data_IF_753873998292
#
_entry.id   IF_753873998292
#
_cell.length_a   1.000
_cell.length_b   1.000
_cell.length_c   1.000
_cell.angle_alpha   90.00
_cell.angle_beta   90.00
_cell.angle_gamma   90.00
#
_symmetry.space_group_name_H-M   'P 1'
#
loop_
_entity.id
_entity.type
_entity.pdbx_description
1 polymer ?
#
# COMPACT_ATOMS: atom_id res chain seq x y z
N UNK A 1 -11.63 -14.32 27.58
CA UNK A 1 -11.73 -12.51 27.48
C UNK A 1 -9.88 -12.55 27.19
N UNK A 2 -10.16 -12.01 25.64
CA UNK A 2 -8.42 -11.68 25.29
C UNK A 2 -7.98 -11.06 26.16
N UNK A 3 -6.66 -10.99 26.86
CA UNK A 3 -5.70 -9.99 28.17
C UNK A 3 -5.46 -8.72 26.93
N UNK A 4 -6.19 -7.69 27.12
CA UNK A 4 -5.82 -6.18 26.39
C UNK A 4 -4.36 -5.79 27.26
N UNK A 5 -3.51 -5.59 25.98
CA UNK A 5 -2.06 -4.80 26.18
C UNK A 5 -2.28 -3.88 27.26
N UNK A 6 -1.61 -3.28 27.81
CA UNK A 6 -1.90 -2.56 28.78
C UNK A 6 0.04 -1.13 28.89
N UNK A 7 -0.29 -0.49 28.82
CA UNK A 7 1.16 0.29 28.99
C UNK A 7 1.37 0.66 30.48
N UNK A 8 2.51 1.35 30.78
CA UNK A 8 3.01 1.63 32.13
C UNK A 8 2.43 2.29 33.19
N UNK A 9 1.24 3.08 32.54
CA UNK A 9 -0.03 3.58 32.69
C UNK A 9 -1.47 3.25 32.70
N UNK A 10 -1.24 2.04 33.04
CA UNK A 10 -2.69 1.21 32.86
C UNK A 10 -3.45 1.61 31.67
N UNK A 11 -3.01 2.31 30.46
CA UNK A 11 -3.76 2.78 29.49
C UNK A 11 -3.80 1.69 28.43
N UNK A 12 -4.86 0.95 27.90
CA UNK A 12 -5.14 0.01 26.84
C UNK A 12 -4.45 0.26 25.51
N UNK A 13 -3.51 -0.67 25.08
CA UNK A 13 -3.21 -0.47 23.73
C UNK A 13 -4.06 -1.43 22.82
N UNK A 14 -4.22 -0.93 21.59
CA UNK A 14 -4.77 -1.11 20.53
C UNK A 14 -3.67 -2.53 20.01
N UNK A 15 -4.83 -3.24 19.36
CA UNK A 15 -3.58 -4.19 18.16
C UNK A 15 -2.94 -3.21 17.30
N UNK A 16 -1.69 -3.79 17.10
CA UNK A 16 -0.69 -3.16 16.68
C UNK A 16 0.22 -2.14 17.26
N UNK A 17 -0.32 -1.54 18.43
CA UNK A 17 -0.12 -0.95 18.92
C UNK A 17 1.08 -1.24 20.21
N UNK A 18 2.10 -0.57 20.22
CA UNK A 18 3.22 -0.93 21.24
C UNK A 18 3.77 0.53 21.96
N UNK A 19 4.27 0.22 23.50
CA UNK A 19 4.77 1.38 23.90
C UNK A 19 6.60 0.42 24.18
N UNK A 20 7.58 1.25 23.86
CA UNK A 20 8.91 0.97 23.61
C UNK A 20 9.64 1.84 24.90
N UNK A 21 9.66 1.06 25.60
CA UNK A 21 10.04 1.54 27.07
C UNK A 21 11.80 1.81 27.41
N UNK A 22 12.51 1.52 26.36
CA UNK A 22 13.75 1.84 26.30
C UNK A 22 13.71 3.69 25.59
N UNK A 23 12.95 3.60 24.78
CA UNK A 23 13.05 4.59 23.91
C UNK A 23 12.08 5.86 24.87
N UNK A 24 11.12 5.61 25.39
CA UNK A 24 9.92 5.85 25.97
C UNK A 24 9.34 6.49 25.16
N UNK A 25 8.60 5.61 23.67
CA UNK A 25 7.49 6.21 22.47
C UNK A 25 7.18 5.25 22.66
N UNK A 26 5.68 5.29 22.09
CA UNK A 26 4.51 4.52 21.41
C UNK A 26 5.03 4.05 20.22
N UNK A 27 4.76 2.88 19.70
CA UNK A 27 5.40 2.17 17.66
C UNK A 27 3.45 1.66 17.57
N UNK A 28 3.28 1.91 16.56
CA UNK A 28 1.94 1.26 16.00
C UNK A 28 3.19 0.67 14.83
N UNK A 29 3.01 -1.20 14.60
CA UNK A 29 3.38 -1.46 13.48
C UNK A 29 1.82 -2.46 12.36
N UNK A 30 2.17 -2.76 11.58
CA UNK A 30 0.91 -3.15 10.54
C UNK A 30 1.23 -3.77 9.14
N UNK A 31 0.90 -4.45 8.61
CA UNK A 31 0.97 -4.87 7.44
C UNK A 31 0.42 -4.46 6.47
N UNK A 32 0.89 -3.77 5.33
CA UNK A 32 -0.48 -2.66 4.84
C UNK A 32 0.28 -3.69 3.34
N UNK A 33 -0.51 -4.28 2.55
CA UNK A 33 0.03 -4.59 1.14
C UNK A 33 1.16 -5.22 0.79
N UNK A 34 1.87 -6.42 1.85
CA UNK A 34 3.03 -6.85 2.22
C UNK A 34 4.21 -6.02 2.64
N UNK A 35 4.04 -4.61 3.11
CA UNK A 35 4.83 -4.01 3.56
C UNK A 35 4.96 -3.36 5.01
N UNK A 36 5.65 -3.40 5.59
CA UNK A 36 5.81 -3.59 7.69
C UNK A 36 5.93 -2.11 8.32
N UNK A 37 4.82 -1.40 7.70
CA UNK A 37 4.80 0.30 7.96
C UNK A 37 4.85 0.15 9.71
N UNK A 38 6.04 0.89 9.89
CA UNK A 38 5.99 1.28 11.59
C UNK A 38 5.42 2.87 11.59
N UNK A 39 5.02 3.49 12.54
CA UNK A 39 4.91 4.35 12.98
C UNK A 39 5.43 4.73 14.32
N UNK A 40 6.09 6.07 14.81
CA UNK A 40 6.19 6.32 16.02
C UNK A 40 6.30 7.39 16.87
N UNK A 41 5.34 8.03 17.89
CA UNK A 41 5.02 9.08 18.41
C UNK A 41 5.62 8.93 20.43
N UNK A 42 5.63 10.12 20.59
CA UNK A 42 6.06 10.30 22.21
C UNK A 42 4.58 10.45 22.85
N UNK A 43 3.49 10.76 22.62
CA UNK A 43 2.00 10.19 22.86
C UNK A 43 1.20 9.60 22.49
N UNK A 44 0.70 8.69 23.02
CA UNK A 44 -0.25 7.76 22.51
C UNK A 44 -1.82 8.42 21.46
N UNK A 45 -1.80 9.60 22.26
CA UNK A 45 -3.22 10.49 21.08
C UNK A 45 -2.33 10.60 19.91
N UNK A 46 -1.70 10.95 19.86
CA UNK A 46 -0.63 11.61 18.79
C UNK A 46 -0.42 10.39 17.67
N UNK A 47 0.15 9.01 18.32
CA UNK A 47 0.05 7.72 17.41
C UNK A 47 -0.77 7.81 17.26
N UNK A 48 -2.05 8.04 17.73
CA UNK A 48 -3.58 7.54 17.10
C UNK A 48 -3.79 8.11 15.92
N UNK A 49 -3.62 9.55 16.44
CA UNK A 49 -4.00 10.86 15.11
C UNK A 49 -2.62 10.50 13.86
N UNK A 50 -1.92 9.78 13.90
CA UNK A 50 -0.82 9.51 12.62
C UNK A 50 -1.52 8.17 12.33
N UNK A 51 -1.84 6.83 12.94
CA UNK A 51 -2.29 5.95 12.93
C UNK A 51 -4.05 6.29 11.92
N UNK A 52 -4.92 6.95 12.14
CA UNK A 52 -6.15 7.65 11.70
C UNK A 52 -5.67 8.01 10.56
N UNK A 53 -4.89 8.86 10.57
CA UNK A 53 -4.59 9.80 9.25
C UNK A 53 -3.11 8.58 7.83
N UNK A 54 -3.02 7.70 8.76
CA UNK A 54 -2.12 7.12 7.75
C UNK A 54 -3.45 6.06 7.15
N UNK A 55 -4.42 5.27 7.84
CA UNK A 55 -5.30 4.45 7.46
C UNK A 55 -6.08 5.20 6.37
N UNK A 56 -6.87 6.38 6.82
CA UNK A 56 -7.84 7.28 6.06
C UNK A 56 -6.99 7.58 4.28
N UNK A 57 -5.32 7.90 4.52
CA UNK A 57 -4.73 8.03 3.16
C UNK A 57 -4.42 6.06 2.72
N UNK A 58 -4.90 4.99 3.35
CA UNK A 58 -4.80 3.73 2.62
C UNK A 58 -6.38 3.62 2.36
N UNK A 59 -7.11 4.35 2.45
CA UNK A 59 -8.75 4.33 2.28
C UNK A 59 -9.60 5.08 0.59
N UNK A 60 -8.17 6.41 0.82
CA UNK A 60 -8.98 7.13 -0.02
C UNK A 60 -8.21 6.72 -1.30
N UNK A 61 -7.73 5.27 -1.36
CA UNK A 61 -6.85 5.02 -2.42
C UNK A 61 -5.38 5.76 -3.22
N UNK A 62 -4.76 6.19 -1.76
CA UNK A 62 -3.32 7.26 -2.00
C UNK A 62 -2.76 6.38 -1.50
N UNK A 63 -2.70 5.13 -2.30
CA UNK A 63 -1.91 4.02 -2.07
C UNK A 63 -0.16 5.33 -1.56
N UNK A 64 0.33 4.45 -1.00
CA UNK A 64 1.38 4.93 -0.80
C UNK A 64 2.30 3.73 -1.50
N UNK A 65 2.31 4.06 -2.77
CA UNK A 65 3.34 3.50 -3.52
C UNK A 65 3.55 4.06 -4.63
N UNK A 66 4.59 4.96 -4.19
CA UNK A 66 5.95 5.07 -4.50
C UNK A 66 6.41 4.34 -5.46
N UNK A 67 6.07 3.01 -5.67
CA UNK A 67 6.60 2.32 -6.47
C UNK A 67 5.20 2.42 -7.66
N UNK A 68 4.00 2.95 -7.82
CA UNK A 68 3.03 2.77 -8.53
C UNK A 68 3.87 4.75 -9.35
N UNK A 69 4.30 5.84 -8.55
CA UNK A 69 4.31 6.81 -8.88
C UNK A 69 5.49 6.88 -10.03
N UNK A 70 6.48 6.05 -9.76
CA UNK A 70 7.42 5.64 -11.07
C UNK A 70 7.00 4.81 -11.99
N UNK A 71 5.66 3.80 -11.65
CA UNK A 71 5.46 2.88 -12.95
C UNK A 71 5.26 3.49 -13.88
N UNK A 72 5.69 2.59 -15.14
CA UNK A 72 5.69 2.96 -16.30
C UNK A 72 4.28 2.16 -16.47
N UNK A 73 3.92 2.18 -18.05
CA UNK A 73 2.31 2.00 -18.21
C UNK A 73 2.54 0.65 -18.61
N UNK A 74 3.69 0.46 -18.90
CA UNK A 74 4.49 -1.01 -19.47
C UNK A 74 4.31 -1.90 -18.17
N UNK A 75 5.11 -1.65 -17.36
CA UNK A 75 5.28 -2.34 -16.13
C UNK A 75 3.74 -2.31 -15.41
N UNK A 76 2.67 -1.39 -15.50
CA UNK A 76 1.43 -1.75 -14.79
C UNK A 76 0.53 -2.50 -15.76
N UNK A 77 0.56 -2.28 -16.84
CA UNK A 77 0.44 -3.26 -18.37
C UNK A 77 0.45 -4.98 -17.71
N UNK A 78 1.64 -4.85 -17.67
CA UNK A 78 1.99 -5.93 -17.31
C UNK A 78 1.92 -7.20 -16.35
N UNK A 79 1.41 -6.04 -14.81
CA UNK A 79 0.99 -6.22 -13.54
C UNK A 79 -0.66 -6.62 -13.72
N UNK A 80 -1.13 -5.63 -14.51
CA UNK A 80 -2.25 -6.14 -14.62
C UNK A 80 -3.03 -7.35 -15.36
N UNK A 81 -2.45 -7.40 -16.50
CA UNK A 81 -2.03 -8.53 -17.88
C UNK A 81 -2.13 -9.81 -16.71
N UNK A 82 -1.28 -9.95 -15.34
CA UNK A 82 -0.98 -11.34 -14.41
C UNK A 82 -2.11 -11.20 -14.06
N UNK A 83 -1.86 -10.20 -13.13
CA UNK A 83 -3.33 -10.01 -12.09
C UNK A 83 -4.82 -10.47 -12.25
N UNK A 84 -5.17 -9.39 -13.09
CA UNK A 84 -6.82 -9.32 -13.63
C UNK A 84 -7.02 -9.81 -14.80
N UNK A 85 -6.15 -10.23 -15.60
CA UNK A 85 -6.44 -10.51 -17.02
C UNK A 85 -6.39 -11.84 -17.39
N UNK A 86 -5.55 -12.33 -16.91
CA UNK A 86 -5.31 -14.50 -16.74
C UNK A 86 -5.96 -15.08 -16.18
N UNK A 87 -6.60 -14.07 -14.66
CA UNK A 87 -7.41 -14.90 -13.65
C UNK A 87 -9.14 -14.79 -14.41
N UNK A 88 -9.58 -14.01 -15.14
CA UNK A 88 -11.05 -13.75 -15.42
C UNK A 88 -11.22 -13.31 -16.22
N UNK A 89 -10.43 -14.01 -17.73
CA UNK A 89 -10.77 -13.69 -19.44
C UNK A 89 -10.18 -15.55 -19.76
N UNK A 90 -10.80 -15.35 -20.91
CA UNK A 90 -10.17 -16.26 -22.39
C UNK A 90 -8.79 -16.07 -22.45
N UNK A 91 -8.20 -17.07 -22.81
CA UNK A 91 -7.04 -17.44 -23.47
C UNK A 91 -6.70 -16.64 -24.83
N UNK A 92 -7.51 -16.47 -25.78
CA UNK A 92 -7.83 -16.05 -26.77
C UNK A 92 -7.80 -13.97 -26.59
N UNK A 93 -9.02 -13.47 -25.47
CA UNK A 93 -8.95 -12.49 -25.47
C UNK A 93 -7.81 -12.08 -24.93
N UNK A 94 -7.35 -12.35 -24.05
CA UNK A 94 -5.70 -12.35 -23.55
C UNK A 94 -4.80 -11.62 -24.25
N UNK A 95 -4.68 -12.91 -25.34
CA UNK A 95 -3.56 -12.66 -26.40
C UNK A 95 -3.97 -11.26 -26.98
N UNK A 96 -5.22 -11.23 -27.29
CA UNK A 96 -5.06 -9.65 -28.40
C UNK A 96 -5.30 -8.69 -27.48
N UNK A 97 -5.16 -8.65 -25.98
CA UNK A 97 -4.58 -7.16 -25.36
C UNK A 97 -3.79 -7.02 -25.23
N UNK A 98 -2.94 -8.21 -25.15
CA UNK A 98 -1.09 -8.30 -25.22
C UNK A 98 -0.39 -7.98 -26.72
N UNK A 99 -1.49 -8.18 -27.90
CA UNK A 99 -1.01 -7.96 -29.18
C UNK A 99 -1.54 -6.27 -29.51
N UNK A 100 -2.54 -5.80 -29.32
CA UNK A 100 -2.88 -4.27 -29.65
C UNK A 100 -1.85 -3.75 -28.39
N UNK A 101 -1.78 -3.64 -27.74
CA UNK A 101 -0.95 -3.26 -26.37
C UNK A 101 0.68 -3.13 -27.23
N UNK A 102 1.14 -4.02 -27.18
CA UNK A 102 2.42 -4.10 -28.16
C UNK A 102 2.82 -3.80 -29.28
N UNK A 103 1.65 -3.62 -29.98
CA UNK A 103 1.60 -2.86 -31.78
C UNK A 103 1.78 -1.04 -31.30
N UNK A 104 0.88 -1.16 -30.18
CA UNK A 104 0.10 0.74 -30.19
C UNK A 104 0.95 1.37 -29.14
N UNK A 105 0.87 0.71 -27.90
CA UNK A 105 1.35 1.61 -26.76
C UNK A 105 2.68 1.43 -26.25
N UNK A 106 3.10 0.16 -26.91
CA UNK A 106 4.75 -0.41 -25.74
C UNK A 106 5.16 0.84 -26.01
N UNK A 107 5.77 0.83 -27.37
CA UNK A 107 7.21 1.69 -28.03
C UNK A 107 5.91 3.30 -27.88
N UNK A 108 5.31 3.71 -27.84
CA UNK A 108 4.98 4.63 -27.80
C UNK A 108 4.68 5.30 -26.26
N UNK A 109 3.42 5.37 -25.51
CA UNK A 109 3.25 5.69 -24.30
C UNK A 109 3.61 5.43 -22.94
N UNK A 110 4.01 4.26 -23.61
CA UNK A 110 4.40 2.47 -22.45
C UNK A 110 5.57 3.04 -21.96
N UNK A 111 6.31 3.83 -22.35
CA UNK A 111 7.53 3.89 -21.04
C UNK A 111 7.25 5.06 -20.71
N UNK A 112 6.50 6.17 -20.93
CA UNK A 112 5.80 7.14 -19.68
C UNK A 112 5.43 6.51 -18.61
N UNK A 113 6.45 7.16 -17.45
CA UNK A 113 5.30 7.22 -15.76
C UNK A 113 3.88 7.55 -16.02
N UNK A 114 3.22 6.44 -15.39
CA UNK A 114 1.42 6.85 -15.38
C UNK A 114 1.11 7.67 -14.49
N UNK A 115 1.88 8.59 -13.62
CA UNK A 115 1.98 9.72 -13.07
C UNK A 115 2.03 10.69 -13.51
N UNK A 116 2.60 11.43 -14.68
CA UNK A 116 3.30 12.02 -15.86
C UNK A 116 2.30 12.05 -16.59
N UNK A 117 1.52 11.13 -17.18
CA UNK A 117 0.60 11.15 -18.17
C UNK A 117 -0.85 12.23 -17.62
N UNK A 118 -0.89 13.71 -18.39
CA UNK A 118 -2.30 14.01 -18.30
C UNK A 118 -2.99 14.01 -19.25
#
# INVERSE_FOLDING_TARGET
MAEKRKDSRGRNLKTGEYYDSQNKRYMFRKMIDGERITITASDLVELRKQENDLLCRIDRGNKLNTRNARMTLNAYFDFWMDTFAKSGRKATTCTNYKSYYNTYIKNTIGKKQIAKMR
#
